data_IF_625615064424
#
_entry.id   IF_625615064424
#
_cell.length_a   1.000
_cell.length_b   1.000
_cell.length_c   1.000
_cell.angle_alpha   90.00
_cell.angle_beta   90.00
_cell.angle_gamma   90.00
#
_symmetry.space_group_name_H-M   'P 1'
#
loop_
_entity.id
_entity.type
_entity.pdbx_description
1 polymer ?
#
# COMPACT_ATOMS: atom_id res chain seq x y z
N UNK A 1 11.76 -11.85 -13.05
CA UNK A 1 12.52 -11.71 -12.46
C UNK A 1 12.25 -9.41 -12.03
N UNK A 2 11.59 -8.86 -13.39
CA UNK A 2 12.18 -7.58 -13.53
C UNK A 2 11.20 -6.68 -12.77
N UNK A 3 9.48 -7.70 -13.23
CA UNK A 3 8.35 -7.06 -12.02
C UNK A 3 8.85 -7.04 -9.93
N UNK A 4 10.00 -7.89 -9.96
CA UNK A 4 10.15 -7.91 -8.48
C UNK A 4 10.95 -7.21 -7.94
N UNK A 5 11.66 -6.89 -9.01
CA UNK A 5 13.10 -5.75 -8.69
C UNK A 5 12.27 -4.18 -8.98
N UNK A 6 11.35 -4.03 -9.77
CA UNK A 6 10.61 -2.84 -9.50
C UNK A 6 9.62 -2.31 -8.41
N UNK A 7 9.18 -3.47 -8.00
CA UNK A 7 8.55 -3.86 -6.68
C UNK A 7 9.10 -3.41 -5.53
N UNK A 8 10.29 -3.95 -5.61
CA UNK A 8 11.60 -3.51 -4.05
C UNK A 8 11.77 -1.90 -5.03
N UNK A 9 12.00 -1.33 -6.09
CA UNK A 9 12.25 -0.17 -5.64
C UNK A 9 10.96 1.14 -5.39
N UNK A 10 9.74 0.22 -5.88
CA UNK A 10 8.81 1.13 -5.63
C UNK A 10 8.33 1.06 -4.27
N UNK A 11 8.34 0.06 -3.68
CA UNK A 11 8.62 -0.44 -2.14
C UNK A 11 9.47 0.12 -1.07
N UNK A 12 10.99 0.77 -1.77
CA UNK A 12 11.37 1.52 -1.08
C UNK A 12 11.03 3.22 -0.90
N UNK A 13 10.52 3.43 -1.77
CA UNK A 13 9.83 4.66 -2.09
C UNK A 13 8.74 4.89 -0.82
N UNK A 14 7.85 4.07 -0.54
CA UNK A 14 7.14 4.31 0.88
C UNK A 14 7.68 3.88 2.43
N UNK A 15 9.31 3.11 2.28
CA UNK A 15 10.19 3.05 3.32
C UNK A 15 10.58 4.03 3.90
N UNK A 16 11.14 4.91 2.25
CA UNK A 16 11.54 6.16 2.67
C UNK A 16 10.44 7.29 3.19
N UNK A 17 9.35 7.15 2.90
CA UNK A 17 8.22 8.39 3.34
C UNK A 17 8.13 7.94 4.75
N UNK A 18 7.94 6.52 5.42
CA UNK A 18 7.82 6.12 6.86
C UNK A 18 8.98 6.87 7.64
N UNK A 19 10.29 6.44 7.04
CA UNK A 19 11.05 6.73 7.96
C UNK A 19 11.86 8.34 8.09
N UNK A 20 11.30 8.99 6.67
CA UNK A 20 11.04 10.45 6.81
C UNK A 20 10.31 11.23 7.20
N UNK A 21 9.25 10.54 7.76
CA UNK A 21 7.52 10.97 8.17
C UNK A 21 6.94 12.13 7.15
N UNK A 22 7.67 11.79 5.77
CA UNK A 22 7.09 12.50 4.38
C UNK A 22 5.71 12.08 3.76
N UNK A 23 4.80 12.38 3.86
CA UNK A 23 3.43 12.13 3.71
C UNK A 23 3.28 11.55 1.96
N UNK A 24 4.19 12.37 1.48
CA UNK A 24 4.11 11.96 -0.18
C UNK A 24 4.74 11.08 -0.85
N UNK A 25 5.84 11.01 0.00
CA UNK A 25 6.66 9.48 -0.78
C UNK A 25 5.99 8.28 0.07
N UNK A 26 5.47 8.22 0.65
CA UNK A 26 4.85 6.88 1.69
C UNK A 26 3.71 6.80 0.53
N UNK A 27 2.47 7.85 0.82
CA UNK A 27 1.61 7.52 -0.29
C UNK A 27 1.70 7.16 -1.87
N UNK A 28 2.96 7.85 -2.09
CA UNK A 28 3.17 7.82 -3.85
C UNK A 28 4.29 6.14 -4.04
N UNK A 29 4.55 5.57 -3.19
CA UNK A 29 5.25 4.25 -3.09
C UNK A 29 4.09 3.31 -3.27
N UNK A 30 2.66 3.12 -2.18
CA UNK A 30 1.53 2.41 -2.51
C UNK A 30 0.98 2.58 -4.12
N UNK A 31 0.81 4.04 -4.15
CA UNK A 31 -0.02 4.07 -5.38
C UNK A 31 0.92 3.51 -6.78
N UNK A 32 2.06 3.60 -6.71
CA UNK A 32 3.05 3.19 -7.79
C UNK A 32 2.82 1.90 -7.86
N UNK A 33 3.16 0.98 -6.62
CA UNK A 33 2.40 -0.36 -6.35
C UNK A 33 1.48 -0.82 -6.83
N UNK A 34 0.47 -0.14 -6.26
CA UNK A 34 -1.40 -0.41 -6.96
C UNK A 34 -0.93 -0.77 -8.26
N UNK A 35 -0.54 0.09 -9.25
CA UNK A 35 -0.62 0.46 -10.86
C UNK A 35 0.23 -0.68 -10.81
N UNK A 36 1.12 -1.19 -10.45
CA UNK A 36 2.06 -2.33 -10.61
C UNK A 36 1.53 -3.38 -10.73
N UNK A 37 1.04 -3.62 -9.74
CA UNK A 37 0.11 -4.79 -9.38
C UNK A 37 -1.35 -5.11 -10.45
N UNK A 38 -2.06 -3.70 -10.88
CA UNK A 38 -2.83 -3.91 -11.61
C UNK A 38 -2.49 -4.27 -12.78
N UNK A 39 -1.12 -3.43 -13.39
CA UNK A 39 -0.64 -3.64 -14.86
C UNK A 39 -0.19 -5.39 -14.59
N UNK A 40 0.04 -6.14 -13.80
CA UNK A 40 0.72 -7.54 -13.57
C UNK A 40 -0.10 -8.36 -13.77
N UNK A 41 -1.56 -7.64 -13.44
CA UNK A 41 -2.76 -8.86 -13.22
C UNK A 41 -3.48 -8.71 -14.76
N UNK A 42 -3.25 -7.82 -15.98
CA UNK A 42 -4.41 -7.74 -16.93
C UNK A 42 -3.72 -9.00 -17.81
N UNK A 43 -2.62 -9.68 -17.99
CA UNK A 43 -2.37 -10.65 -19.16
C UNK A 43 -3.21 -11.78 -18.20
N UNK A 44 -3.36 -12.24 -17.27
CA UNK A 44 -3.27 -13.84 -16.36
C UNK A 44 -4.95 -13.78 -15.67
N UNK A 45 -5.86 -12.27 -16.89
CA UNK A 45 -7.36 -12.23 -16.33
C UNK A 45 -8.17 -13.50 -16.65
N UNK A 46 -7.89 -14.28 -17.96
CA UNK A 46 -8.15 -14.68 -18.16
C UNK A 46 -8.38 -16.27 -17.87
N UNK A 47 -7.35 -16.16 -17.00
CA UNK A 47 -6.76 -17.71 -16.11
C UNK A 47 -7.62 -17.99 -14.93
N UNK A 48 -7.90 -17.09 -14.32
CA UNK A 48 -8.69 -17.09 -12.62
C UNK A 48 -9.64 -15.99 -12.78
N UNK A 49 -10.98 -15.59 -13.29
CA UNK A 49 -11.82 -14.35 -13.34
C UNK A 49 -11.16 -14.05 -11.83
N UNK A 50 -12.34 -14.93 -10.74
CA UNK A 50 -12.32 -14.59 -9.88
C UNK A 50 -11.30 -14.16 -8.81
N UNK A 51 -10.25 -14.28 -8.85
CA UNK A 51 -9.12 -14.25 -8.55
C UNK A 51 -8.62 -13.14 -9.22
N UNK A 52 -8.48 -12.70 -10.25
CA UNK A 52 -8.49 -11.59 -10.73
C UNK A 52 -8.96 -10.49 -10.68
N UNK A 53 -10.58 -10.17 -10.67
CA UNK A 53 -11.32 -9.21 -10.02
C UNK A 53 -11.20 -9.08 -8.55
N UNK A 54 -11.02 -10.31 -7.78
CA UNK A 54 -11.34 -9.69 -6.67
C UNK A 54 -9.72 -8.70 -6.24
N UNK A 55 -8.61 -9.39 -6.79
CA UNK A 55 -7.15 -8.67 -6.71
C UNK A 55 -7.26 -7.30 -7.44
N UNK A 56 -7.89 -6.93 -9.00
CA UNK A 56 -8.12 -5.65 -8.96
C UNK A 56 -9.07 -4.93 -8.34
N UNK A 57 -9.93 -5.33 -8.08
CA UNK A 57 -11.10 -4.57 -7.04
C UNK A 57 -9.95 -4.13 -5.79
N UNK A 58 -9.23 -4.93 -4.84
CA UNK A 58 -8.27 -4.49 -3.82
C UNK A 58 -7.13 -3.92 -4.34
N UNK A 59 -6.44 -4.11 -4.98
CA UNK A 59 -5.21 -2.94 -5.68
C UNK A 59 -6.03 -1.66 -6.53
N UNK A 60 -7.32 -1.53 -6.86
CA UNK A 60 -8.26 -0.75 -6.98
C UNK A 60 -8.21 0.63 -5.95
N UNK A 61 -8.59 0.18 -4.97
CA UNK A 61 -9.16 0.49 -3.88
C UNK A 61 -7.87 1.06 -2.90
N UNK A 62 -6.44 -0.05 -3.17
CA UNK A 62 -5.47 0.52 -2.65
C UNK A 62 -4.52 1.80 -3.11
N UNK A 63 -4.79 2.09 -4.06
CA UNK A 63 -4.64 2.79 -5.16
C UNK A 63 -5.34 4.61 -5.18
N UNK A 64 -6.72 3.96 -5.17
CA UNK A 64 -7.39 5.57 -4.84
C UNK A 64 -6.70 6.26 -3.49
N UNK A 65 -7.27 4.89 -2.22
CA UNK A 65 -7.11 5.21 -0.52
C UNK A 65 -5.22 6.18 -1.07
N UNK A 66 -3.88 5.57 -1.82
CA UNK A 66 -3.23 5.76 -1.45
C UNK A 66 -2.89 6.95 -2.56
N UNK A 67 -3.73 7.40 -3.06
CA UNK A 67 -3.17 8.76 -4.41
C UNK A 67 -2.58 9.82 -3.81
N UNK A 68 -1.24 9.90 -4.11
CA UNK A 68 -0.44 10.80 -3.68
C UNK A 68 -0.84 12.21 -3.29
N UNK A 69 -0.83 12.41 -2.28
CA UNK A 69 -0.99 14.19 -1.99
C UNK A 69 0.30 15.10 -1.22
N UNK A 70 0.21 16.55 -1.77
CA UNK A 70 1.49 17.20 -1.92
C UNK A 70 1.82 17.69 -0.40
N UNK A 71 0.32 18.21 0.07
CA UNK A 71 -0.06 19.04 1.06
C UNK A 71 -0.19 17.60 2.21
N UNK A 72 0.18 17.67 3.46
CA UNK A 72 -0.09 17.02 4.94
C UNK A 72 -1.40 17.79 5.11
N UNK A 73 -2.36 17.07 5.95
CA UNK A 73 -3.48 17.23 6.03
C UNK A 73 -3.30 18.59 7.42
N UNK A 74 -1.93 18.81 8.16
CA UNK A 74 -1.59 19.63 9.07
C UNK A 74 -1.88 21.07 8.33
N UNK A 75 -1.05 20.88 6.95
CA UNK A 75 -0.92 22.18 6.24
C UNK A 75 -1.98 22.78 5.32
N UNK A 76 -3.22 21.92 5.86
CA UNK A 76 -4.10 22.77 5.28
C UNK A 76 -5.37 23.72 6.40
N UNK A 77 -5.49 24.90 6.73
CA UNK A 77 -6.30 25.58 7.08
C UNK A 77 -7.75 24.72 7.47
N UNK A 78 -7.96 24.20 8.18
CA UNK A 78 -8.91 23.13 8.92
C UNK A 78 -9.95 23.71 9.93
N UNK A 79 -10.96 23.54 9.97
CA UNK A 79 -11.76 24.24 11.20
C UNK A 79 -11.53 23.52 12.40
N UNK A 80 -12.23 24.12 13.47
CA UNK A 80 -11.50 23.15 14.34
C UNK A 80 -12.58 22.05 14.89
N UNK A 81 -13.79 22.01 14.22
CA UNK A 81 -14.80 20.82 13.96
C UNK A 81 -14.61 19.67 13.03
N UNK A 82 -13.67 19.71 11.78
CA UNK A 82 -13.61 19.12 10.96
C UNK A 82 -12.05 18.58 11.38
N UNK A 83 -11.40 18.88 12.30
CA UNK A 83 -9.84 18.44 12.71
C UNK A 83 -10.23 16.68 13.46
N UNK A 84 -11.53 16.86 14.22
CA UNK A 84 -11.46 15.10 14.67
C UNK A 84 -11.55 14.00 13.26
N UNK A 85 -12.76 14.62 12.47
CA UNK A 85 -12.88 13.86 11.06
C UNK A 85 -11.68 13.59 10.38
N UNK A 86 -10.49 14.25 10.24
CA UNK A 86 -9.58 14.11 9.28
C UNK A 86 -8.73 13.38 9.99
N UNK A 87 -8.19 13.35 11.20
CA UNK A 87 -7.95 12.24 12.03
C UNK A 87 -8.25 10.81 11.77
N UNK A 88 -9.68 11.12 12.07
CA UNK A 88 -9.76 9.81 11.99
C UNK A 88 -10.26 9.42 10.60
N UNK A 89 -10.81 9.86 9.58
CA UNK A 89 -10.22 9.23 7.85
C UNK A 89 -8.88 9.12 7.74
N UNK A 90 -7.16 9.72 8.17
CA UNK A 90 -6.02 9.52 8.13
C UNK A 90 -6.17 8.07 8.66
N UNK A 91 -6.62 7.88 10.09
CA UNK A 91 -6.77 6.69 10.81
C UNK A 91 -7.24 5.38 10.05
N UNK A 92 -7.97 5.31 9.95
CA UNK A 92 -8.92 4.48 8.60
C UNK A 92 -7.83 4.49 7.30
N UNK A 93 -7.77 5.34 6.40
CA UNK A 93 -6.32 4.87 5.64
C UNK A 93 -5.52 3.86 5.53
N UNK A 94 -4.58 4.40 6.86
CA UNK A 94 -3.47 3.84 7.37
C UNK A 94 -3.61 2.16 7.67
N UNK A 95 -4.78 1.88 8.63
CA UNK A 95 -5.35 0.73 8.80
C UNK A 95 -5.71 -0.18 7.29
N UNK A 96 -6.41 0.44 6.76
CA UNK A 96 -7.06 -0.12 5.23
C UNK A 96 -5.08 -0.40 4.44
N UNK A 97 -4.52 0.68 4.36
CA UNK A 97 -3.48 0.42 3.74
C UNK A 97 -2.70 -1.26 4.29
N UNK A 98 -2.88 -1.21 5.71
CA UNK A 98 -2.03 -2.45 6.33
C UNK A 98 -2.81 -4.08 6.08
N UNK A 99 -4.09 -3.44 6.21
CA UNK A 99 -5.19 -4.57 5.98
C UNK A 99 -5.33 -5.14 4.41
N UNK A 100 -5.04 -4.37 3.74
CA UNK A 100 -5.47 -4.36 2.27
C UNK A 100 -3.89 -5.43 1.84
N UNK A 101 -2.65 -5.24 2.17
CA UNK A 101 -1.74 -5.84 2.09
C UNK A 101 -1.31 -7.30 2.44
N UNK A 102 -2.15 -7.12 3.86
CA UNK A 102 -2.00 -8.41 4.66
C UNK A 102 -3.02 -9.61 4.15
N UNK A 103 -4.35 -8.49 3.14
CA UNK A 103 -4.88 -9.63 2.48
C UNK A 103 -4.31 -10.21 1.04
N UNK A 104 -3.21 -9.67 0.63
CA UNK A 104 -2.59 -9.49 -0.67
C UNK A 104 -1.59 -10.98 -0.26
N UNK A 105 -1.14 -11.27 1.05
CA UNK A 105 -0.16 -11.94 1.23
C UNK A 105 -1.09 -13.46 1.14
N UNK A 106 -2.21 -13.31 1.65
CA UNK A 106 -2.88 -14.31 1.05
C UNK A 106 -3.37 -14.41 -0.06
N UNK A 107 -4.18 -13.79 -0.97
CA UNK A 107 -3.90 -13.90 -2.43
C UNK A 107 -2.50 -14.33 -3.23
N UNK A 108 -1.26 -14.22 -2.93
CA UNK A 108 0.01 -14.39 -3.50
C UNK A 108 0.26 -15.35 -2.94
N UNK A 109 -0.13 -16.42 -1.86
CA UNK A 109 -0.25 -17.49 -1.31
C UNK A 109 -0.93 -18.44 -2.09
N UNK A 110 -2.12 -18.43 -2.35
CA UNK A 110 -3.32 -18.97 -3.22
C UNK A 110 -2.94 -18.81 -4.39
N UNK A 111 -2.38 -17.72 -5.42
CA UNK A 111 -2.53 -17.82 -6.44
C UNK A 111 -1.96 -18.92 -7.19
N UNK A 112 -2.24 -19.62 -8.44
CA UNK A 112 -1.76 -20.69 -8.91
C UNK A 112 -0.94 -20.29 -10.07
N UNK A 113 -1.33 -18.83 -10.95
CA UNK A 113 -1.04 -18.37 -12.01
C UNK A 113 0.25 -16.80 -11.66
N UNK A 114 0.98 -16.93 -11.03
CA UNK A 114 2.00 -16.20 -10.95
C UNK A 114 2.34 -15.27 -12.02
N UNK A 115 2.55 -14.27 -11.91
CA UNK A 115 3.51 -13.68 -12.60
C UNK A 115 4.20 -13.86 -13.48
N UNK A 116 4.53 -13.62 -14.93
CA UNK A 116 5.70 -14.15 -16.01
C UNK A 116 7.69 -14.20 -14.90
N UNK A 117 7.99 -14.94 -14.84
CA UNK A 117 9.44 -14.93 -14.49
C UNK A 117 9.01 -14.57 -12.94
N UNK A 118 8.08 -15.04 -12.16
CA UNK A 118 8.33 -15.61 -10.87
C UNK A 118 7.87 -16.76 -10.67
N UNK A 119 8.41 -17.96 -10.45
CA UNK A 119 8.36 -19.37 -10.41
C UNK A 119 7.43 -19.41 -8.52
N UNK A 120 6.97 -20.63 -8.69
CA UNK A 120 6.38 -21.04 -7.26
C UNK A 120 7.25 -20.76 -5.82
N UNK A 121 8.26 -20.83 -6.11
CA UNK A 121 9.05 -21.18 -4.79
C UNK A 121 9.42 -19.27 -4.14
N UNK A 122 9.08 -19.01 -5.64
CA UNK A 122 9.57 -17.56 -5.38
C UNK A 122 8.51 -16.58 -4.82
N UNK A 123 7.14 -17.03 -4.40
CA UNK A 123 6.39 -16.69 -4.11
C UNK A 123 6.14 -15.99 -2.70
N UNK A 124 7.48 -16.31 -1.73
CA UNK A 124 8.07 -15.97 -0.38
C UNK A 124 8.35 -14.33 -0.77
N UNK A 125 9.18 -14.20 -1.72
CA UNK A 125 9.44 -12.38 -1.95
C UNK A 125 8.33 -11.69 -2.36
N UNK A 126 6.78 -11.84 -3.37
CA UNK A 126 6.00 -10.76 -3.27
C UNK A 126 5.14 -10.86 -1.84
N UNK A 127 5.07 -12.09 -1.30
CA UNK A 127 4.71 -12.21 0.28
C UNK A 127 4.89 -11.35 1.07
N UNK A 128 6.68 -11.35 1.03
CA UNK A 128 7.38 -10.50 2.31
C UNK A 128 7.30 -8.74 1.96
N UNK A 129 7.05 -8.73 0.64
CA UNK A 129 6.91 -7.04 0.49
C UNK A 129 5.62 -6.57 0.49
N UNK A 130 4.57 -7.51 0.65
CA UNK A 130 3.37 -7.16 1.13
C UNK A 130 3.22 -7.53 2.96
N UNK A 131 3.89 -8.07 3.35
CA UNK A 131 4.21 -7.80 5.02
C UNK A 131 4.68 -6.25 5.31
N UNK A 132 6.07 -6.48 4.51
CA UNK A 132 6.92 -4.95 4.77
C UNK A 132 5.38 -3.74 4.86
N UNK A 133 4.78 -3.80 3.62
CA UNK A 133 3.76 -2.77 3.11
C UNK A 133 2.75 -2.68 3.90
N UNK A 134 1.84 -3.64 4.56
CA UNK A 134 1.57 -3.97 5.86
C UNK A 134 1.63 -3.28 6.90
N UNK A 135 3.35 -3.72 7.04
CA UNK A 135 3.63 -3.10 8.83
C UNK A 135 4.10 -1.84 8.53
N UNK A 136 4.34 -0.99 7.38
CA UNK A 136 4.76 0.27 7.69
C UNK A 136 3.76 1.31 8.19
N UNK A 137 2.21 1.42 7.42
CA UNK A 137 1.58 2.01 8.28
C UNK A 137 1.27 2.29 9.87
N UNK A 138 1.23 0.67 9.91
CA UNK A 138 1.24 0.80 11.37
C UNK A 138 2.66 1.15 12.35
N UNK A 139 3.69 1.31 11.82
CA UNK A 139 5.06 2.25 12.19
C UNK A 139 4.31 3.26 12.45
N UNK A 140 4.09 4.00 10.88
CA UNK A 140 3.53 5.49 11.00
C UNK A 140 2.61 5.79 12.21
N UNK A 141 1.47 5.33 12.29
CA UNK A 141 0.77 5.26 13.26
C UNK A 141 1.36 5.49 15.01
N UNK A 142 2.12 4.30 15.40
CA UNK A 142 3.03 4.13 16.30
C UNK A 142 3.79 5.40 16.21
N UNK A 143 4.46 6.13 15.51
CA UNK A 143 5.33 7.10 15.45
C UNK A 143 4.10 8.79 15.60
N UNK A 144 3.46 8.80 15.15
CA UNK A 144 2.21 10.04 15.38
C UNK A 144 1.35 9.69 16.84
N UNK A 145 1.54 8.54 17.44
CA UNK A 145 1.04 8.44 18.65
C UNK A 145 2.25 8.73 19.53
N UNK A 146 3.31 8.95 19.52
CA UNK A 146 4.66 9.71 20.29
C UNK A 146 4.63 10.59 19.72
N UNK A 147 4.07 11.56 18.94
CA UNK A 147 4.22 12.85 18.79
C UNK A 147 3.07 13.73 20.24
N UNK A 148 3.72 14.11 20.97
CA UNK A 148 2.49 15.03 21.90
C UNK A 148 2.22 15.69 21.10
N UNK A 149 0.66 15.67 21.39
CA UNK A 149 0.20 16.92 20.54
C UNK A 149 0.21 18.35 21.79
N UNK A 150 0.64 19.32 21.07
CA UNK A 150 1.70 20.72 21.43
C UNK A 150 2.79 20.96 21.96
N UNK A 151 3.86 20.96 21.26
CA UNK A 151 5.20 22.22 21.33
C UNK A 151 4.47 23.38 19.91
#
# INVERSE_FOLDING_TARGET
>A
MEILVVAVLISSISIYGTIKLKRFYFMLGYFLFSILAITSLMPTFNEDPYLSITSLALFLVLGIISFPSKKNIADYKINSEAVPLVKSFMLKTLLSLSVINFLAILLVKYDTNMPEGISEDMKIYPMIMHGVLGILPLIALYKMSQKKIGD
#
